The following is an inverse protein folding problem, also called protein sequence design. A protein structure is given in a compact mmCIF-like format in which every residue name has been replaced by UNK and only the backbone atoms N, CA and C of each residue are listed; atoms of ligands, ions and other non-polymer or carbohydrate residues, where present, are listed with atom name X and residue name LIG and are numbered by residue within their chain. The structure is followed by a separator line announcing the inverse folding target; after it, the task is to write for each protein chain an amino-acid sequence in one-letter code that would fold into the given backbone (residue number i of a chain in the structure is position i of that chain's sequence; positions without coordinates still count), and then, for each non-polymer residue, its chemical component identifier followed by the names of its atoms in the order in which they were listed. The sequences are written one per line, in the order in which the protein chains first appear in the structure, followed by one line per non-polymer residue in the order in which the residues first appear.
data_IF_760736822359
#
_entry.id   IF_760736822359
#
_cell.length_a   1.000
_cell.length_b   1.000
_cell.length_c   1.000
_cell.angle_alpha   90.00
_cell.angle_beta   90.00
_cell.angle_gamma   90.00
#
_symmetry.space_group_name_H-M   'P 1'
#
loop_
_entity.id
_entity.type
_entity.pdbx_description
1 polymer ?
#
# COMPACT_ATOMS: atom_id res chain seq x y z
N UNK A 1 -19.68 -22.11 65.58
CA UNK A 1 -20.38 -22.30 64.08
C UNK A 1 -20.08 -21.00 63.20
N UNK A 2 -19.07 -21.70 62.40
CA UNK A 2 -18.61 -20.91 61.68
C UNK A 2 -17.85 -21.52 60.01
N UNK A 3 -18.74 -22.04 59.42
CA UNK A 3 -19.11 -22.52 57.99
C UNK A 3 -18.29 -21.65 57.11
N UNK A 4 -17.52 -22.59 56.90
CA UNK A 4 -15.87 -22.24 55.86
C UNK A 4 -16.52 -22.63 54.21
N UNK A 5 -16.74 -21.57 53.53
CA UNK A 5 -16.99 -21.92 51.95
C UNK A 5 -16.04 -21.81 51.31
N UNK A 6 -15.71 -22.56 50.47
CA UNK A 6 -14.89 -22.86 49.51
C UNK A 6 -15.07 -21.97 48.43
N UNK A 7 -13.39 -21.02 48.22
CA UNK A 7 -13.54 -20.30 47.58
C UNK A 7 -13.54 -20.64 45.80
N UNK A 8 -14.37 -20.26 45.19
CA UNK A 8 -14.15 -20.40 43.43
C UNK A 8 -12.87 -20.21 42.84
N UNK A 9 -12.82 -21.14 42.23
CA UNK A 9 -12.09 -21.22 41.38
C UNK A 9 -11.97 -19.91 39.95
N UNK A 10 -11.50 -19.14 39.54
CA UNK A 10 -11.83 -18.30 38.16
C UNK A 10 -11.62 -19.34 37.04
N UNK A 11 -12.70 -20.10 36.25
CA UNK A 11 -12.42 -20.49 34.88
C UNK A 11 -12.13 -19.02 34.30
N UNK A 12 -11.76 -18.68 33.59
CA UNK A 12 -11.64 -17.87 33.01
C UNK A 12 -10.54 -16.51 32.45
N UNK A 13 -8.85 -17.85 31.65
CA UNK A 13 -8.51 -16.78 31.36
C UNK A 13 -9.08 -16.78 29.70
N UNK A 14 -9.31 -15.36 29.44
CA UNK A 14 -9.72 -14.94 27.93
C UNK A 14 -8.69 -15.36 26.96
N UNK A 15 -8.87 -16.25 25.80
CA UNK A 15 -8.24 -16.30 24.97
C UNK A 15 -7.89 -15.08 24.50
N UNK A 16 -6.68 -14.62 24.61
CA UNK A 16 -6.85 -12.96 23.69
C UNK A 16 -6.16 -14.36 21.79
N UNK A 17 -7.44 -13.83 21.18
CA UNK A 17 -6.99 -14.19 20.02
C UNK A 17 -6.03 -13.55 19.42
N UNK A 18 -4.89 -14.39 18.85
CA UNK A 18 -3.79 -13.74 18.49
C UNK A 18 -4.01 -12.41 17.27
N UNK A 19 -3.60 -11.37 17.97
CA UNK A 19 -4.07 -9.83 17.47
C UNK A 19 -3.26 -10.26 15.86
N UNK A 20 -4.11 -10.14 14.86
CA UNK A 20 -3.56 -10.50 13.56
C UNK A 20 -3.02 -9.31 13.18
N UNK A 21 -1.45 -9.53 12.75
CA UNK A 21 -0.66 -8.55 12.30
C UNK A 21 -1.35 -7.28 11.39
N UNK A 22 -0.79 -6.10 11.35
CA UNK A 22 -1.25 -5.03 10.03
C UNK A 22 -0.64 -5.26 9.09
N UNK A 23 -1.48 -5.18 7.93
CA UNK A 23 -0.56 -4.64 7.04
C UNK A 23 0.67 -3.87 6.67
N UNK A 24 1.35 -4.34 6.26
CA UNK A 24 2.49 -3.33 6.10
C UNK A 24 2.65 -2.76 4.61
N UNK A 25 2.87 -1.65 4.48
CA UNK A 25 2.89 -0.69 2.90
C UNK A 25 4.07 0.37 3.38
N UNK A 26 5.04 -0.22 1.99
CA UNK A 26 5.50 1.15 1.52
C UNK A 26 5.37 2.30 0.95
N UNK A 27 5.35 3.47 1.28
CA UNK A 27 4.59 5.01 1.18
C UNK A 27 5.82 5.42 -0.03
N UNK A 28 5.38 6.05 -0.96
CA UNK A 28 5.94 6.18 -2.01
C UNK A 28 4.96 8.02 -2.52
N UNK A 29 5.86 8.70 -2.07
CA UNK A 29 5.04 10.26 -1.91
C UNK A 29 4.98 10.82 -3.58
N UNK A 30 4.38 11.54 -3.52
CA UNK A 30 4.49 12.53 -4.87
C UNK A 30 5.74 13.11 -5.11
N UNK A 31 5.55 13.77 -6.48
CA UNK A 31 7.05 14.59 -7.57
C UNK A 31 7.23 16.14 -6.69
N UNK A 32 8.27 15.82 -6.17
CA UNK A 32 8.69 17.75 -5.62
C UNK A 32 7.89 17.33 -4.15
N UNK A 33 8.16 16.18 -3.31
CA UNK A 33 7.49 16.11 -1.80
C UNK A 33 8.89 14.95 -1.18
N UNK A 34 8.42 14.90 -0.11
CA UNK A 34 8.90 13.77 0.94
C UNK A 34 8.15 12.85 1.63
N UNK A 35 8.80 12.00 2.28
CA UNK A 35 8.09 10.69 2.84
C UNK A 35 7.30 11.24 4.49
N UNK A 36 7.91 12.29 4.98
CA UNK A 36 7.56 13.23 6.30
C UNK A 36 5.90 14.29 5.24
N UNK A 37 6.10 14.33 4.23
CA UNK A 37 5.26 15.40 3.33
C UNK A 37 4.08 14.43 3.13
N UNK A 38 4.60 13.43 2.86
CA UNK A 38 2.72 12.29 2.61
C UNK A 38 2.43 11.67 3.94
N UNK A 39 3.09 11.57 4.92
CA UNK A 39 2.82 11.25 6.14
C UNK A 39 1.71 11.96 7.03
N UNK A 40 2.54 13.04 6.72
CA UNK A 40 1.78 14.48 7.20
C UNK A 40 -0.19 14.34 6.90
N UNK A 41 0.10 14.16 5.03
CA UNK A 41 -1.49 14.21 4.22
C UNK A 41 -1.79 12.91 4.98
N UNK A 42 -1.41 12.00 4.32
CA UNK A 42 -2.16 10.26 4.88
C UNK A 42 -2.50 10.60 6.45
N UNK A 43 -1.95 10.39 7.38
CA UNK A 43 -1.84 10.56 9.25
C UNK A 43 -2.62 11.49 9.27
N UNK A 44 -2.17 12.90 9.02
CA UNK A 44 -3.19 14.16 9.31
C UNK A 44 -4.84 14.53 8.58
N UNK A 45 -5.09 13.80 7.40
CA UNK A 45 -5.87 13.27 6.84
C UNK A 45 -7.15 12.58 7.10
N UNK A 46 -6.77 11.10 7.49
CA UNK A 46 -7.46 10.11 7.53
C UNK A 46 -7.61 9.56 9.26
N UNK A 47 -8.86 9.27 9.34
CA UNK A 47 -9.33 8.97 10.67
C UNK A 47 -8.65 7.72 11.17
N UNK A 48 -8.18 8.15 12.58
CA UNK A 48 -7.20 7.30 13.01
C UNK A 48 -8.04 5.74 13.27
N UNK A 49 -9.27 5.72 13.06
CA UNK A 49 -9.13 4.13 13.11
C UNK A 49 -9.16 3.86 11.73
N UNK A 50 -8.82 4.30 10.33
CA UNK A 50 -8.27 3.75 9.47
C UNK A 50 -6.70 3.42 9.66
N UNK A 51 -6.16 5.14 9.97
CA UNK A 51 -4.19 4.80 9.79
C UNK A 51 -4.30 3.74 10.96
N UNK A 52 -4.78 3.64 11.82
CA UNK A 52 -4.05 2.14 12.83
C UNK A 52 -3.95 1.09 12.72
N UNK A 53 -5.01 1.19 11.95
CA UNK A 53 -5.05 -0.42 11.07
C UNK A 53 -4.01 -0.55 10.21
N UNK A 54 -3.29 -0.02 9.50
CA UNK A 54 -2.00 -0.09 8.86
C UNK A 54 -0.50 0.15 9.31
N UNK A 55 0.76 -0.75 9.00
CA UNK A 55 1.62 0.19 9.28
C UNK A 55 2.46 0.87 7.95
N UNK A 56 2.65 2.06 8.20
CA UNK A 56 2.93 2.73 7.31
C UNK A 56 4.40 2.95 7.14
N UNK A 57 4.75 3.30 6.23
CA UNK A 57 6.79 3.30 5.87
C UNK A 57 6.57 4.28 4.94
N UNK A 58 6.64 5.59 5.82
CA UNK A 58 6.81 6.93 4.33
C UNK A 58 8.72 6.72 4.15
N UNK A 59 8.59 6.82 2.99
CA UNK A 59 10.21 6.64 1.92
C UNK A 59 10.23 8.09 1.25
N UNK A 60 11.51 8.66 1.34
CA UNK A 60 12.19 9.49 0.52
C UNK A 60 12.56 8.97 -1.23
N UNK A 61 12.33 9.77 -1.94
CA UNK A 61 12.88 9.43 -3.45
C UNK A 61 13.80 9.49 -3.39
N UNK A 62 15.00 9.11 -4.37
CA UNK A 62 16.22 8.86 -4.31
C UNK A 62 17.04 10.24 -5.07
N UNK A 63 16.58 10.81 -5.83
CA UNK A 63 16.74 11.90 -6.52
C UNK A 63 15.98 13.00 -5.99
N UNK A 64 16.66 14.15 -5.38
CA UNK A 64 16.62 15.41 -5.29
C UNK A 64 15.77 16.28 -6.35
N UNK A 65 14.69 16.61 -5.70
CA UNK A 65 14.50 18.18 -6.69
C UNK A 65 14.73 18.90 -6.86
N UNK A 66 14.65 19.47 -7.92
CA UNK A 66 14.66 20.64 -8.37
C UNK A 66 14.64 21.80 -7.58
N UNK A 67 15.63 23.02 -6.97
CA UNK A 67 14.80 23.74 -6.36
C UNK A 67 13.75 25.07 -7.01
N UNK A 68 13.01 25.40 -6.44
CA UNK A 68 11.42 26.14 -6.64
C UNK A 68 10.39 25.40 -7.93
N UNK A 69 10.95 24.16 -7.35
CA UNK A 69 9.85 23.54 -8.68
C UNK A 69 9.24 22.47 -7.82
N UNK A 70 8.53 22.62 -6.46
CA UNK A 70 7.97 21.92 -5.69
C UNK A 70 6.75 22.48 -5.84
N UNK A 71 5.48 21.14 -5.67
CA UNK A 71 4.05 22.27 -5.65
C UNK A 71 3.85 22.33 -4.62
N UNK A 72 4.67 21.97 -3.32
CA UNK A 72 3.95 22.22 -1.87
C UNK A 72 5.23 23.23 -1.29
N UNK A 73 6.13 23.81 -2.24
CA UNK A 73 6.97 24.96 -1.63
C UNK A 73 5.76 26.11 -0.89
N UNK A 74 6.62 26.86 0.55
CA UNK A 74 5.99 27.57 0.86
C UNK A 74 4.74 27.07 2.02
N UNK A 75 4.44 25.74 1.38
CA UNK A 75 3.61 25.20 2.55
C UNK A 75 4.08 24.13 3.85
N UNK A 76 5.43 23.20 3.05
CA UNK A 76 6.25 22.38 3.22
C UNK A 76 7.42 22.86 3.53
N UNK A 77 8.77 22.83 4.23
CA UNK A 77 9.86 22.96 3.91
C UNK A 77 10.46 21.98 3.06
N UNK A 78 11.67 21.56 2.63
CA UNK A 78 12.45 21.02 2.06
C UNK A 78 13.14 20.26 2.71
N UNK A 79 14.20 19.28 2.54
CA UNK A 79 14.31 18.73 1.10
C UNK A 79 13.18 18.04 0.69
N UNK A 80 13.10 18.45 -0.90
CA UNK A 80 12.18 17.55 -1.95
C UNK A 80 12.41 16.48 -2.63
N UNK A 81 11.95 15.83 -3.14
CA UNK A 81 12.32 14.35 -3.71
C UNK A 81 11.51 14.17 -4.83
N UNK A 82 12.06 12.94 -5.59
CA UNK A 82 11.52 12.79 -7.10
C UNK A 82 11.72 11.37 -7.08
N UNK A 83 11.01 10.45 -7.44
CA UNK A 83 11.11 8.75 -7.77
C UNK A 83 11.92 8.73 -9.38
N UNK A 84 11.09 9.48 -10.22
CA UNK A 84 11.69 9.18 -11.44
C UNK A 84 11.56 10.99 -11.97
N UNK A 85 12.53 11.09 -12.95
CA UNK A 85 12.59 12.50 -13.91
C UNK A 85 11.58 12.44 -14.93
N UNK A 86 10.44 13.30 -14.86
CA UNK A 86 9.98 13.27 -16.64
C UNK A 86 10.20 14.00 -17.55
N UNK A 87 10.49 13.41 -19.17
CA UNK A 87 11.03 14.66 -20.37
C UNK A 87 9.84 15.66 -20.08
N UNK A 88 10.15 17.09 -20.74
CA UNK A 88 9.37 18.10 -20.53
C UNK A 88 8.29 18.07 -21.31
N UNK A 89 7.88 17.04 -22.33
CA UNK A 89 6.53 16.54 -23.06
C UNK A 89 5.93 15.56 -22.12
N UNK A 90 6.05 15.11 -20.68
CA UNK A 90 5.82 14.04 -20.05
C UNK A 90 5.47 12.81 -20.68
N UNK A 91 5.71 12.60 -21.71
CA UNK A 91 6.55 10.99 -22.58
C UNK A 91 6.68 9.92 -22.35
N UNK A 92 7.50 10.07 -21.41
CA UNK A 92 9.13 9.31 -21.09
C UNK A 92 9.64 9.82 -19.32
N UNK A 93 10.28 8.77 -18.98
CA UNK A 93 10.93 9.21 -17.82
C UNK A 93 11.94 8.65 -17.90
N UNK A 94 12.69 9.37 -17.12
CA UNK A 94 14.28 8.94 -16.86
C UNK A 94 14.45 8.15 -15.23
N UNK A 95 15.87 7.80 -14.66
CA UNK A 95 16.02 6.67 -13.76
C UNK A 95 14.82 6.46 -13.11
N UNK A 96 13.99 5.71 -14.47
CA UNK A 96 13.11 4.21 -13.62
C UNK A 96 13.93 3.13 -12.67
N UNK A 97 14.78 2.55 -13.70
CA UNK A 97 15.78 1.28 -13.34
C UNK A 97 16.08 1.27 -12.02
N UNK A 98 17.45 2.74 -11.54
CA UNK A 98 17.71 2.66 -10.33
C UNK A 98 16.57 3.51 -8.71
N UNK A 99 15.23 3.83 -9.68
CA UNK A 99 14.09 3.89 -8.80
C UNK A 99 13.58 2.89 -8.42
N UNK A 100 13.46 1.36 -9.07
CA UNK A 100 12.74 0.59 -8.95
C UNK A 100 13.79 -0.83 -8.25
N UNK A 101 15.50 -0.04 -8.55
CA UNK A 101 16.77 -1.03 -7.64
C UNK A 101 16.20 -0.43 -5.93
N UNK A 102 16.48 1.02 -6.04
CA UNK A 102 16.11 1.83 -4.55
C UNK A 102 15.09 1.61 -3.69
N UNK A 103 13.98 1.24 -4.41
CA UNK A 103 12.03 0.24 -4.09
C UNK A 103 12.21 -1.04 -3.33
N UNK A 104 13.39 -1.96 -4.18
CA UNK A 104 13.70 -2.94 -3.79
C UNK A 104 14.89 -3.72 -3.16
N UNK A 105 15.94 -2.25 -2.55
CA UNK A 105 16.23 -2.38 -1.79
C UNK A 105 15.79 -1.49 -0.14
N UNK A 106 15.27 -0.98 -0.02
CA UNK A 106 14.36 -0.10 0.54
C UNK A 106 13.36 -1.63 1.07
N UNK A 107 13.01 -2.09 0.51
CA UNK A 107 11.91 -3.98 0.76
C UNK A 107 12.88 -4.24 1.48
N UNK A 108 13.85 -4.78 0.98
CA UNK A 108 15.27 -6.01 1.45
C UNK A 108 15.15 -5.36 3.11
N UNK A 109 15.55 -4.15 3.18
CA UNK A 109 16.42 -3.35 4.65
C UNK A 109 15.58 -3.28 5.71
N UNK A 110 13.93 -2.64 5.01
CA UNK A 110 12.99 -2.53 5.85
C UNK A 110 11.72 -3.29 5.64
N UNK A 111 11.71 -4.23 5.16
CA UNK A 111 10.47 -5.19 4.87
C UNK A 111 10.56 -5.92 5.89
N UNK A 112 9.24 -7.25 6.21
CA UNK A 112 8.70 -6.99 5.38
C UNK A 112 7.50 -6.33 4.82
N UNK A 113 7.66 -5.90 3.13
CA UNK A 113 6.09 -5.29 3.11
C UNK A 113 4.97 -6.47 2.02
N UNK A 114 3.92 -5.61 2.92
CA UNK A 114 2.83 -6.33 1.89
C UNK A 114 2.35 -6.10 0.61
N UNK A 115 2.41 -4.68 0.64
CA UNK A 115 1.91 -3.77 -0.76
C UNK A 115 2.66 -2.09 -0.87
N UNK A 116 1.97 -1.58 -1.14
CA UNK A 116 2.88 -0.67 -1.78
C UNK A 116 1.37 0.70 -1.73
N UNK A 117 1.70 1.84 -0.93
CA UNK A 117 1.15 2.74 -1.22
C UNK A 117 1.75 4.24 -1.45
N UNK A 118 0.87 4.77 -2.96
CA UNK A 118 1.40 5.86 -3.76
C UNK A 118 0.31 6.90 -3.76
N UNK A 119 1.28 8.58 -4.16
CA UNK A 119 0.29 9.39 -4.22
C UNK A 119 1.40 9.75 -5.32
N UNK A 120 0.37 10.47 -6.63
CA UNK A 120 0.69 11.10 -7.52
C UNK A 120 1.61 10.01 -8.69
N UNK A 121 3.20 10.60 -8.52
CA UNK A 121 4.75 10.02 -8.79
C UNK A 121 4.47 8.46 -8.68
N UNK A 122 4.28 8.50 -6.75
CA UNK A 122 4.45 7.24 -6.29
C UNK A 122 3.46 6.56 -6.11
N UNK A 123 2.62 6.80 -6.73
CA UNK A 123 0.80 6.29 -7.23
C UNK A 123 1.06 5.70 -8.73
N UNK A 124 2.09 5.75 -9.55
CA UNK A 124 2.15 5.53 -10.93
C UNK A 124 3.32 4.38 -10.87
N UNK A 125 4.04 4.83 -9.83
CA UNK A 125 5.18 3.59 -9.55
C UNK A 125 4.85 2.06 -8.65
N UNK A 126 3.56 2.67 -7.59
CA UNK A 126 3.13 1.44 -7.21
C UNK A 126 1.58 0.56 -8.28
N UNK A 127 1.31 1.62 -8.83
CA UNK A 127 0.37 1.02 -10.22
C UNK A 127 1.13 -0.01 -10.85
N UNK A 128 2.51 0.21 -11.17
CA UNK A 128 3.15 -0.37 -12.25
C UNK A 128 4.13 -2.04 -11.71
N UNK A 129 4.11 -1.46 -10.56
CA UNK A 129 5.19 -2.45 -9.93
C UNK A 129 4.94 -3.85 -10.02
N UNK A 130 3.54 -3.77 -8.92
CA UNK A 130 3.32 -5.52 -9.51
C UNK A 130 2.86 -6.17 -10.58
N UNK A 131 2.34 -5.56 -11.46
CA UNK A 131 2.76 -5.99 -12.79
C UNK A 131 3.90 -6.77 -13.38
N UNK A 132 5.13 -5.51 -13.12
CA UNK A 132 6.66 -5.82 -13.46
C UNK A 132 6.69 -7.18 -12.75
N UNK A 133 6.28 -6.86 -11.29
CA UNK A 133 6.89 -8.18 -10.18
C UNK A 133 6.43 -9.63 -10.64
N UNK A 134 5.10 -9.32 -11.17
CA UNK A 134 4.69 -10.80 -11.81
C UNK A 134 5.52 -11.28 -12.78
N UNK A 135 5.94 -10.40 -13.68
CA UNK A 135 6.87 -11.18 -14.69
C UNK A 135 8.23 -11.58 -14.95
N UNK A 136 8.46 -11.31 -13.20
CA UNK A 136 10.02 -11.05 -13.04
C UNK A 136 10.76 -9.70 -13.52
N UNK A 137 10.08 -8.63 -13.50
CA UNK A 137 10.88 -7.48 -14.30
C UNK A 137 11.95 -6.59 -13.39
N UNK A 138 11.01 -6.84 -12.06
CA UNK A 138 11.62 -5.51 -10.98
C UNK A 138 10.96 -6.29 -9.75
N UNK A 139 11.32 -5.97 -8.73
CA UNK A 139 11.02 -6.44 -7.19
C UNK A 139 11.29 -8.13 -7.14
N UNK A 140 12.71 -8.42 -7.35
CA UNK A 140 12.58 -9.91 -7.72
C UNK A 140 13.15 -10.78 -6.50
N UNK A 141 14.03 -9.93 -5.53
CA UNK A 141 14.59 -10.51 -4.44
C UNK A 141 13.22 -9.91 -3.01
N UNK A 142 11.99 -9.67 -3.69
CA UNK A 142 11.17 -9.50 -2.36
C UNK A 142 10.50 -10.13 -2.54
N UNK A 143 9.00 -10.23 -1.35
CA UNK A 143 8.00 -10.68 -1.53
C UNK A 143 7.00 -10.30 -2.49
N UNK A 144 6.23 -10.82 -3.24
CA UNK A 144 4.97 -10.84 -3.48
C UNK A 144 4.14 -9.64 -3.13
N UNK A 145 4.25 -8.41 -4.19
CA UNK A 145 3.15 -7.51 -3.37
C UNK A 145 1.73 -7.61 -3.73
N UNK A 146 1.01 -7.90 -2.47
CA UNK A 146 -0.19 -8.38 -2.30
C UNK A 146 -1.18 -7.41 -2.40
N UNK A 147 -1.45 -6.18 -2.05
CA UNK A 147 -1.91 -4.80 -1.91
C UNK A 147 -1.85 -3.39 -2.55
N UNK A 148 -2.67 -2.92 -3.30
CA UNK A 148 -1.78 -1.42 -3.18
C UNK A 148 -2.86 -0.48 -2.98
N UNK A 149 -2.31 0.70 -2.85
CA UNK A 149 -3.70 1.84 -2.57
C UNK A 149 -2.72 2.84 -3.46
N UNK A 150 -3.40 3.26 -4.19
CA UNK A 150 -3.10 4.50 -5.47
C UNK A 150 -3.78 5.56 -5.34
N UNK A 151 -2.87 6.50 -5.00
CA UNK A 151 -3.68 7.83 -4.66
C UNK A 151 -3.63 9.22 -5.79
N UNK A 152 -4.49 8.94 -7.00
CA UNK A 152 -4.56 10.18 -7.92
C UNK A 152 -3.16 9.60 -9.31
N UNK A 153 -3.39 8.02 -9.05
CA UNK A 153 -2.26 6.95 -10.06
C UNK A 153 -2.86 7.78 -11.85
N UNK A 154 -1.81 6.77 -12.56
CA UNK A 154 -1.69 7.18 -13.76
C UNK A 154 -1.16 6.12 -14.51
N UNK A 155 -1.09 5.78 -15.46
CA UNK A 155 -0.25 5.09 -16.27
C UNK A 155 0.87 5.13 -16.00
N UNK A 156 2.08 4.74 -16.04
CA UNK A 156 3.44 4.80 -16.13
C UNK A 156 3.73 5.49 -17.88
N UNK A 157 4.74 6.77 -17.81
CA UNK A 157 5.14 7.38 -19.15
C UNK A 157 6.16 6.81 -19.74
N UNK A 158 6.16 5.67 -19.95
CA UNK A 158 7.36 4.87 -20.38
C UNK A 158 6.94 3.66 -21.52
N UNK A 159 6.19 3.64 -22.45
CA UNK A 159 5.78 3.21 -22.77
C UNK A 159 6.25 1.52 -23.14
N UNK A 160 6.82 1.26 -23.19
CA UNK A 160 7.60 0.05 -23.46
C UNK A 160 7.70 -0.80 -22.02
N UNK A 161 7.50 -0.36 -20.33
CA UNK A 161 7.44 -0.85 -19.51
C UNK A 161 6.12 -0.62 -19.22
N UNK A 162 5.46 0.18 -19.47
CA UNK A 162 4.02 0.41 -19.15
C UNK A 162 3.47 -0.66 -20.38
N UNK A 163 3.89 -1.10 -21.18
CA UNK A 163 3.37 -2.37 -21.75
C UNK A 163 3.42 -3.68 -21.00
N UNK A 164 4.45 -3.83 -20.36
CA UNK A 164 5.30 -5.15 -19.80
C UNK A 164 4.32 -5.16 -18.52
N UNK A 165 3.86 -4.01 -17.93
CA UNK A 165 3.30 -3.52 -16.56
C UNK A 165 2.03 -4.10 -16.19
N UNK A 166 1.51 -3.66 -17.78
CA UNK A 166 -0.24 -3.76 -18.09
C UNK A 166 -0.63 -4.72 -18.81
N UNK A 167 0.35 -5.49 -19.63
CA UNK A 167 0.00 -6.00 -20.55
C UNK A 167 -1.04 -7.12 -19.93
N UNK A 168 -1.06 -7.63 -19.41
CA UNK A 168 -1.99 -7.92 -18.63
C UNK A 168 -2.88 -7.45 -17.41
N UNK A 169 -4.00 -7.78 -16.86
CA UNK A 169 -4.38 -7.73 -15.63
C UNK A 169 -3.87 -8.12 -14.57
N UNK A 170 -3.76 -6.86 -13.60
CA UNK A 170 -3.23 -7.09 -12.39
C UNK A 170 -4.22 -7.58 -11.61
N UNK A 171 -3.56 -8.94 -11.09
CA UNK A 171 -4.22 -9.20 -9.71
C UNK A 171 -4.71 -8.75 -8.32
N UNK A 172 -3.55 -8.08 -8.34
CA UNK A 172 -2.88 -7.35 -6.98
C UNK A 172 -4.26 -6.55 -6.91
N UNK A 173 -4.76 -6.45 -5.64
CA UNK A 173 -6.07 -6.12 -4.92
C UNK A 173 -5.51 -4.62 -4.68
N UNK A 174 -6.39 -3.99 -5.49
CA UNK A 174 -6.06 -2.27 -5.65
C UNK A 174 -7.10 -1.67 -4.85
N UNK A 175 -7.29 -0.31 -4.11
CA UNK A 175 -7.99 0.84 -3.61
C UNK A 175 -7.36 1.75 -4.73
N UNK A 176 -8.27 2.46 -5.06
CA UNK A 176 -7.92 3.83 -6.15
C UNK A 176 -9.04 4.64 -5.56
N UNK A 177 -7.64 6.07 -5.28
CA UNK A 177 -8.97 7.34 -5.15
C UNK A 177 -8.47 8.22 -6.44
N UNK A 178 -9.46 8.73 -6.42
CA UNK A 178 -10.00 9.41 -7.91
C UNK A 178 -10.59 10.75 -7.07
N UNK A 179 -9.94 12.04 -7.46
CA UNK A 179 -10.56 13.17 -7.31
C UNK A 179 -11.09 13.41 -8.76
N UNK A 180 -12.34 14.63 -8.34
CA UNK A 180 -13.36 14.99 -9.68
C UNK A 180 -12.73 15.99 -9.91
N UNK A 181 -12.19 16.87 -9.73
CA UNK A 181 -11.47 18.41 -9.94
C UNK A 181 -9.70 17.54 -10.20
N UNK A 182 -9.35 16.53 -10.32
CA UNK A 182 -7.92 15.97 -10.59
C UNK A 182 -7.90 16.06 -11.85
N UNK A 183 -6.67 16.62 -12.51
CA UNK A 183 -6.78 16.70 -13.82
C UNK A 183 -5.94 15.18 -14.27
N UNK A 184 -5.24 14.63 -13.28
CA UNK A 184 -4.87 13.38 -13.49
C UNK A 184 -6.10 12.44 -13.85
N UNK A 185 -7.89 12.49 -13.63
CA UNK A 185 -9.11 11.73 -13.26
C UNK A 185 -8.61 10.68 -14.37
N UNK A 186 -8.88 11.57 -15.66
CA UNK A 186 -8.99 10.53 -16.79
C UNK A 186 -8.01 9.70 -17.13
N UNK A 187 -6.55 9.83 -16.33
CA UNK A 187 -6.07 8.80 -16.41
C UNK A 187 -6.04 7.87 -15.49
N UNK A 188 -6.11 8.15 -14.52
CA UNK A 188 -6.75 7.39 -13.29
C UNK A 188 -8.04 6.49 -13.92
N UNK A 189 -8.86 6.44 -14.62
CA UNK A 189 -10.13 6.26 -14.75
C UNK A 189 -9.40 4.87 -16.02
N UNK A 190 -8.50 4.99 -16.79
CA UNK A 190 -8.00 4.69 -17.61
C UNK A 190 -7.19 3.36 -16.71
N UNK A 191 -6.50 3.94 -15.91
CA UNK A 191 -5.84 2.82 -15.04
C UNK A 191 -6.89 1.85 -14.30
N UNK A 192 -7.46 1.59 -14.47
CA UNK A 192 -8.64 0.78 -13.39
C UNK A 192 -8.56 -0.26 -14.18
N UNK A 193 -8.86 -0.18 -15.54
CA UNK A 193 -8.73 -0.93 -16.65
C UNK A 193 -8.03 -2.20 -16.85
N UNK A 194 -6.73 -1.75 -15.80
CA UNK A 194 -5.42 -2.89 -15.96
C UNK A 194 -5.62 -3.26 -14.43
N UNK A 195 -6.40 -3.38 -13.68
CA UNK A 195 -6.33 -4.36 -12.57
C UNK A 195 -7.93 -5.01 -12.62
N UNK A 196 -7.83 -6.26 -11.99
CA UNK A 196 -8.86 -7.49 -11.47
C UNK A 196 -9.78 -6.82 -10.56
N UNK A 197 -10.69 -6.19 -10.39
CA UNK A 197 -12.25 -5.57 -9.67
C UNK A 197 -11.33 -4.57 -8.85
N UNK A 198 -11.25 -3.35 -9.07
CA UNK A 198 -10.51 -2.55 -8.48
C UNK A 198 -11.41 -1.93 -7.38
N UNK A 199 -11.26 -1.43 -6.52
CA UNK A 199 -11.87 -0.53 -5.65
C UNK A 199 -11.48 1.04 -5.42
N UNK A 200 -12.46 1.76 -5.39
CA UNK A 200 -12.78 3.21 -6.23
C UNK A 200 -13.16 4.09 -4.88
N UNK A 201 -12.65 5.43 -4.43
CA UNK A 201 -12.86 5.74 -3.84
C UNK A 201 -12.96 6.97 -4.55
N UNK A 202 -14.12 7.85 -5.16
CA UNK A 202 -14.64 9.33 -5.53
C UNK A 202 -14.41 10.08 -4.75
N UNK A 203 -13.70 11.35 -5.04
CA UNK A 203 -13.68 12.59 -3.99
C UNK A 203 -13.78 13.68 -4.87
N UNK A 204 -14.20 15.05 -4.53
CA UNK A 204 -14.83 16.30 -4.57
C UNK A 204 -13.34 16.72 -5.28
N UNK A 205 -12.10 16.81 -4.48
CA UNK A 205 -10.71 17.69 -4.56
C UNK A 205 -10.29 17.38 -6.18
N UNK A 206 -9.36 18.30 -6.06
CA UNK A 206 -8.25 18.11 -7.54
C UNK A 206 -7.08 17.33 -6.59
N UNK A 207 -5.76 17.63 -7.38
CA UNK A 207 -4.95 16.56 -6.81
C UNK A 207 -4.03 16.70 -5.54
N UNK A 208 -4.67 16.06 -4.87
CA UNK A 208 -4.55 15.63 -3.23
C UNK A 208 -4.68 14.18 -2.91
N UNK A 209 -3.81 14.34 -1.47
CA UNK A 209 -4.43 13.17 -0.34
C UNK A 209 -5.69 13.90 -0.27
N UNK A 210 -6.92 12.70 -0.17
CA UNK A 210 -7.86 13.46 0.13
C UNK A 210 -8.60 13.01 1.79
N UNK A 211 -9.31 13.84 2.38
CA UNK A 211 -9.89 13.67 3.25
C UNK A 211 -11.15 12.28 3.96
N UNK A 212 -10.75 11.75 4.25
CA UNK A 212 -12.17 9.92 4.57
C UNK A 212 -12.86 10.64 5.30
N UNK A 213 -13.69 11.62 5.10
CA UNK A 213 -14.98 11.85 5.66
C UNK A 213 -16.30 11.75 5.14
N UNK A 214 -16.45 11.19 4.34
CA UNK A 214 -18.12 10.73 3.99
C UNK A 214 -18.45 9.65 3.88
N UNK A 215 -19.30 8.68 4.13
CA UNK A 215 -19.60 7.27 4.56
C UNK A 215 -19.47 6.72 3.74
N UNK A 216 -19.80 6.68 2.24
CA UNK A 216 -19.28 6.00 1.27
C UNK A 216 -17.65 5.80 0.98
N UNK A 217 -17.08 6.62 1.12
CA UNK A 217 -15.16 6.26 0.81
C UNK A 217 -14.86 5.46 2.01
N UNK A 218 -15.73 6.03 3.71
CA UNK A 218 -15.21 4.94 5.04
C UNK A 218 -15.45 3.79 4.52
N UNK A 219 -17.23 3.42 4.46
CA UNK A 219 -17.24 2.30 3.73
C UNK A 219 -16.66 0.95 2.68
N UNK A 220 -16.29 1.83 1.90
CA UNK A 220 -15.19 1.36 1.06
C UNK A 220 -13.60 0.83 1.50
N UNK A 221 -13.13 2.36 2.11
CA UNK A 221 -12.06 2.12 2.94
C UNK A 221 -12.11 0.66 3.97
N UNK A 222 -12.97 0.51 4.40
CA UNK A 222 -13.02 -0.35 5.87
C UNK A 222 -13.67 -2.05 5.16
N UNK A 223 -14.19 -2.09 4.07
CA UNK A 223 -14.39 -2.58 3.40
C UNK A 223 -12.66 -3.35 2.49
N UNK A 224 -11.95 -2.89 2.17
CA UNK A 224 -10.39 -2.77 1.75
C UNK A 224 -9.86 -3.48 2.77
N UNK A 225 -9.84 -2.78 3.46
CA UNK A 225 -9.25 -3.37 5.32
C UNK A 225 -9.67 -4.18 5.46
N UNK A 226 -10.98 -4.53 6.13
CA UNK A 226 -11.21 -6.05 6.49
C UNK A 226 -10.88 -7.36 5.42
N UNK A 227 -11.00 -7.17 4.35
CA UNK A 227 -10.83 -7.77 2.81
C UNK A 227 -9.48 -8.23 3.61
N UNK A 228 -8.48 -7.45 3.86
CA UNK A 228 -7.15 -7.31 4.12
C UNK A 228 -6.78 -8.46 5.17
N UNK A 229 -7.69 -8.03 6.04
CA UNK A 229 -7.52 -8.48 7.76
C UNK A 229 -8.33 -9.96 7.58
N UNK A 230 -8.69 -10.32 6.54
CA UNK A 230 -9.06 -11.87 6.79
C UNK A 230 -8.30 -12.38 5.46
N UNK A 231 -7.48 -11.70 4.45
CA UNK A 231 -6.63 -12.42 3.89
C UNK A 231 -5.28 -12.98 4.69
N UNK A 232 -4.95 -12.08 5.72
CA UNK A 232 -3.90 -12.26 6.61
C UNK A 232 -4.54 -13.46 7.62
N UNK A 233 -5.60 -13.60 8.01
CA UNK A 233 -5.53 -14.29 9.42
C UNK A 233 -5.80 -15.99 9.04
N UNK A 234 -6.14 -15.98 7.38
CA UNK A 234 -6.20 -16.87 6.99
C UNK A 234 -4.60 -17.55 6.39
N UNK A 235 -4.21 -16.94 6.11
CA UNK A 235 -2.37 -17.31 5.77
C UNK A 235 -1.70 -17.70 6.86
N UNK A 236 -2.01 -17.01 8.13
CA UNK A 236 -1.73 -17.46 9.25
C UNK A 236 -1.99 -18.75 9.80
N UNK A 237 -3.47 -19.43 9.71
CA UNK A 237 -3.99 -20.02 10.19
C UNK A 237 -3.26 -21.47 9.51
N UNK A 238 -3.61 -21.75 7.73
CA UNK A 238 -2.99 -22.47 6.92
C UNK A 238 -1.17 -22.54 7.13
N UNK A 239 -0.63 -21.61 7.53
CA UNK A 239 0.62 -22.25 8.33
C UNK A 239 1.43 -22.54 9.39
N UNK A 240 0.10 -22.58 10.23
CA UNK A 240 -0.13 -23.45 11.84
C UNK A 240 -0.87 -24.83 11.20
N UNK A 241 -1.70 -25.10 10.95
CA UNK A 241 -2.02 -26.15 10.40
C UNK A 241 -0.61 -26.92 9.46
N UNK A 242 -0.29 -26.36 8.84
CA UNK A 242 0.94 -27.08 8.13
C UNK A 242 1.88 -27.52 9.04
N UNK A 243 2.58 -26.95 9.68
CA UNK A 243 3.31 -27.39 11.01
C UNK A 243 2.31 -28.46 12.57
N UNK A 244 1.64 -28.80 11.90
CA UNK A 244 1.29 -29.82 13.06
C UNK A 244 1.75 -31.07 13.11
N UNK A 245 2.68 -32.16 13.45
CA UNK A 245 2.84 -33.41 12.91
C UNK A 245 1.77 -34.21 13.45
N UNK A 246 1.72 -35.09 11.96
CA UNK A 246 1.02 -36.35 12.33
C UNK A 246 1.28 -37.40 13.05
N UNK A 247 1.12 -37.43 14.58
CA UNK A 247 0.86 -38.18 15.74
C UNK A 247 0.71 -39.99 14.65
N UNK A 248 1.58 -40.64 14.46
CA UNK A 248 1.34 -41.71 13.97
C UNK A 248 0.85 -42.49 14.62
N UNK A 249 -0.42 -43.02 14.44
CA UNK A 249 -0.64 -44.25 15.48
C UNK A 249 0.33 -45.21 15.55
N UNK A 250 0.82 -45.62 16.79
CA UNK A 250 1.25 -46.87 17.55
C UNK A 250 0.57 -47.89 17.39
N UNK A 251 -0.21 -49.01 16.38
CA UNK A 251 -0.65 -49.94 16.64
C UNK A 251 0.68 -51.16 17.07
N UNK A 252 0.30 -51.10 18.43
CA UNK A 252 1.54 -52.33 18.99
C UNK A 252 0.83 -53.59 18.84
N UNK A 253 1.81 -54.61 18.36
CA UNK A 253 0.85 -55.94 18.05
C UNK A 253 1.10 -57.12 18.99
#
# INVERSE_FOLDING_TARGET
MGSIEPEAVPLGGEITAPTSRKPRFLCLHGRGTSGAIMEKQVVGKWPHHVTSRMDLFFADGPLPSKEGSSPVEGIFPPPYYEWIQYSEDFKDCQNFDESVAYIEDLMIKHGPFDGLMGFSQGAILSAALPGLQARGLALTKVPKIKWVVIISGAVLPKPKVAQKAFGTKIECRSLHFLGEEDFLKIHGEKLLKSFVDPLVIYHPKGHTVPKLVDENSLETMDAFLSMIESDIAKTVNDSAEEKSPIVGCAVSV
#
